data_IF_650388810560
#
_entry.id   IF_650388810560
#
_cell.length_a   1.000
_cell.length_b   1.000
_cell.length_c   1.000
_cell.angle_alpha   90.00
_cell.angle_beta   90.00
_cell.angle_gamma   90.00
#
_symmetry.space_group_name_H-M   'P 1'
#
loop_
_entity.id
_entity.type
_entity.pdbx_description
1 polymer ?
#
# COMPACT_ATOMS: atom_id res chain seq x y z
N UNK A 1 8.91 13.45 -12.10
CA UNK A 1 9.80 12.32 -12.42
C UNK A 1 8.74 11.36 -13.23
N UNK A 2 7.92 11.08 -12.28
CA UNK A 2 7.11 9.95 -12.66
C UNK A 2 6.07 10.11 -13.86
N UNK A 3 5.61 11.33 -13.66
CA UNK A 3 4.60 11.84 -14.65
C UNK A 3 5.50 12.36 -16.23
N UNK A 4 6.34 12.17 -16.30
CA UNK A 4 7.67 12.21 -17.52
C UNK A 4 7.28 11.29 -18.37
N UNK A 5 6.99 11.29 -19.65
CA UNK A 5 7.58 10.36 -20.89
C UNK A 5 8.89 9.74 -20.58
N UNK A 6 8.32 9.40 -19.94
CA UNK A 6 9.83 8.40 -19.90
C UNK A 6 10.20 6.86 -19.67
N UNK A 7 10.86 6.09 -20.03
CA UNK A 7 10.62 4.47 -19.85
C UNK A 7 11.05 4.56 -18.16
N UNK A 8 10.28 3.57 -17.65
CA UNK A 8 10.15 3.26 -16.22
C UNK A 8 11.22 2.89 -15.92
N UNK A 9 12.30 1.96 -16.27
CA UNK A 9 13.68 2.78 -15.80
C UNK A 9 13.91 3.45 -15.62
N UNK A 10 14.47 4.90 -16.66
CA UNK A 10 15.05 5.68 -16.84
C UNK A 10 14.16 6.31 -15.20
N UNK A 11 13.14 6.42 -14.81
CA UNK A 11 11.93 6.82 -13.68
C UNK A 11 12.61 6.92 -12.52
N UNK A 12 12.17 5.13 -12.03
CA UNK A 12 13.09 4.77 -11.20
C UNK A 12 14.85 4.79 -10.99
N UNK A 13 15.76 5.05 -12.13
CA UNK A 13 16.83 5.20 -11.83
C UNK A 13 16.97 6.98 -11.49
N UNK A 14 16.42 8.06 -11.92
CA UNK A 14 16.03 9.07 -11.61
C UNK A 14 15.27 9.47 -10.02
N UNK A 15 14.70 8.77 -9.38
CA UNK A 15 13.70 8.55 -8.43
C UNK A 15 14.79 8.17 -7.02
N UNK A 16 15.86 7.21 -7.81
CA UNK A 16 16.26 6.48 -6.44
C UNK A 16 17.92 7.43 -6.49
N UNK A 17 18.14 7.85 -7.41
CA UNK A 17 19.32 9.41 -7.34
C UNK A 17 18.61 10.73 -6.72
N UNK A 18 17.61 10.60 -6.45
CA UNK A 18 17.48 11.94 -5.79
C UNK A 18 16.85 11.26 -4.48
N UNK A 19 16.43 10.27 -3.99
CA UNK A 19 16.64 9.47 -2.75
C UNK A 19 18.31 9.53 -2.27
N UNK A 20 18.46 8.92 -2.74
CA UNK A 20 20.36 9.38 -2.58
C UNK A 20 20.71 10.19 -1.89
N UNK A 21 20.72 11.23 -3.06
CA UNK A 21 20.97 12.64 -2.79
C UNK A 21 20.27 13.42 -1.53
N UNK A 22 19.15 12.88 -1.23
CA UNK A 22 18.54 13.38 -0.37
C UNK A 22 18.48 12.77 0.96
N UNK A 23 19.04 11.93 0.91
CA UNK A 23 19.34 10.80 2.19
C UNK A 23 20.94 11.18 2.53
N UNK A 24 21.65 11.44 2.29
CA UNK A 24 23.10 12.41 1.95
C UNK A 24 22.97 13.33 2.46
N UNK A 25 21.92 14.42 2.02
CA UNK A 25 21.90 15.75 2.72
C UNK A 25 21.24 15.64 4.28
N UNK A 26 20.10 14.89 4.31
CA UNK A 26 19.47 14.84 5.34
C UNK A 26 20.77 14.28 6.97
N UNK A 27 21.39 13.28 6.84
CA UNK A 27 22.76 12.48 7.40
C UNK A 27 23.44 14.21 7.45
N UNK A 28 23.74 14.98 6.80
CA UNK A 28 24.95 15.95 6.70
C UNK A 28 24.13 17.56 7.76
N UNK A 29 22.86 17.40 7.40
CA UNK A 29 22.12 18.57 7.47
C UNK A 29 21.16 18.47 8.84
N UNK A 30 20.64 17.45 8.88
CA UNK A 30 19.59 17.12 9.90
C UNK A 30 20.56 16.50 11.42
N UNK A 31 20.40 17.27 12.62
CA UNK A 31 20.88 16.16 13.25
C UNK A 31 20.16 14.88 14.17
N UNK A 32 20.73 14.30 14.37
CA UNK A 32 19.71 12.88 14.98
C UNK A 32 19.01 12.66 13.90
N UNK A 33 19.28 12.71 12.60
CA UNK A 33 18.71 11.69 11.59
C UNK A 33 19.26 10.38 11.35
N UNK A 34 18.49 9.37 11.46
CA UNK A 34 18.44 7.83 11.59
C UNK A 34 17.87 7.32 9.99
N UNK A 35 18.63 7.17 9.05
CA UNK A 35 17.96 6.16 8.31
C UNK A 35 17.40 5.00 8.24
N UNK A 36 17.82 4.28 9.73
CA UNK A 36 17.32 3.00 9.53
C UNK A 36 16.09 3.14 10.75
N UNK A 37 15.64 4.38 10.94
CA UNK A 37 14.76 4.69 12.56
C UNK A 37 14.61 6.67 12.42
N UNK A 38 13.72 6.65 10.97
CA UNK A 38 13.91 7.71 10.79
C UNK A 38 12.52 8.52 12.03
N UNK A 39 12.37 9.71 12.56
CA UNK A 39 11.53 9.67 13.51
C UNK A 39 11.03 11.16 12.46
N UNK A 40 9.90 11.00 11.95
CA UNK A 40 8.88 12.27 11.16
C UNK A 40 8.28 13.14 12.10
N UNK A 41 8.11 13.21 13.51
CA UNK A 41 8.20 14.19 14.40
C UNK A 41 7.75 13.95 15.83
N UNK A 42 7.99 12.33 16.23
CA UNK A 42 7.92 12.06 17.42
C UNK A 42 9.44 12.17 18.45
N UNK A 43 10.61 12.21 17.72
CA UNK A 43 11.50 12.27 18.82
C UNK A 43 12.72 13.53 18.68
N UNK A 44 12.34 14.10 17.80
CA UNK A 44 12.90 15.76 18.56
C UNK A 44 12.35 16.25 20.10
N UNK A 45 13.29 16.47 20.64
CA UNK A 45 13.33 16.73 21.94
C UNK A 45 12.50 18.31 21.74
N UNK A 46 11.27 18.32 21.77
CA UNK A 46 10.58 19.90 21.47
C UNK A 46 11.13 21.09 22.12
N UNK A 47 12.11 21.76 21.96
CA UNK A 47 12.31 22.77 22.81
C UNK A 47 10.49 23.43 23.31
N UNK A 48 10.55 23.98 24.59
CA UNK A 48 8.75 24.42 24.74
C UNK A 48 8.81 25.30 23.97
N UNK A 49 6.97 25.38 23.53
CA UNK A 49 6.50 25.68 22.53
C UNK A 49 6.54 25.71 21.26
N UNK A 50 7.10 24.45 20.43
CA UNK A 50 7.03 23.63 19.78
C UNK A 50 6.29 22.27 19.32
N UNK A 51 5.80 22.46 17.96
CA UNK A 51 4.81 21.59 17.95
C UNK A 51 5.14 20.67 16.86
N UNK A 52 4.07 19.74 16.77
CA UNK A 52 4.72 18.60 15.49
C UNK A 52 4.33 19.42 14.07
N UNK A 53 3.19 20.09 14.43
CA UNK A 53 3.04 20.58 12.84
C UNK A 53 4.64 21.81 12.25
N UNK A 54 5.20 22.48 13.63
CA UNK A 54 6.31 23.66 13.46
C UNK A 54 7.28 22.52 12.50
N UNK A 55 7.71 21.24 13.09
CA UNK A 55 8.58 20.15 12.81
C UNK A 55 8.38 19.60 11.73
N UNK A 56 7.48 19.46 11.12
CA UNK A 56 6.75 18.97 9.49
C UNK A 56 7.29 20.01 8.56
N UNK A 57 7.10 21.34 8.89
CA UNK A 57 7.32 22.40 8.25
C UNK A 57 8.62 22.59 8.03
N UNK A 58 9.64 22.63 9.57
CA UNK A 58 11.01 23.14 9.28
C UNK A 58 12.05 21.52 8.45
N UNK A 59 11.27 20.57 8.26
CA UNK A 59 11.98 19.13 7.54
C UNK A 59 11.54 19.16 6.29
N UNK A 60 10.68 19.78 5.40
CA UNK A 60 10.32 19.20 4.00
C UNK A 60 11.55 18.67 3.25
N UNK A 61 12.45 18.03 3.69
CA UNK A 61 13.99 17.26 2.95
C UNK A 61 13.33 15.69 3.65
N UNK A 62 13.03 15.75 4.84
CA UNK A 62 12.73 14.87 5.57
C UNK A 62 10.97 13.87 4.90
N UNK A 63 9.88 14.72 4.67
CA UNK A 63 8.90 14.36 3.59
C UNK A 63 8.92 14.14 2.42
N UNK A 64 10.21 15.07 1.88
CA UNK A 64 10.13 14.64 0.21
C UNK A 64 10.98 13.24 0.05
N UNK A 65 12.02 12.72 0.80
CA UNK A 65 12.51 11.45 1.19
C UNK A 65 11.75 10.51 1.45
N UNK A 66 10.78 10.70 2.05
CA UNK A 66 9.68 9.37 2.43
C UNK A 66 8.73 9.55 1.44
N UNK A 67 8.55 10.66 0.68
CA UNK A 67 7.40 10.61 -0.67
C UNK A 67 8.35 9.61 -1.56
N UNK A 68 9.49 9.90 -1.58
CA UNK A 68 10.16 9.57 -2.65
C UNK A 68 10.72 7.83 -2.51
N UNK A 69 10.35 7.37 -1.14
CA UNK A 69 10.95 6.04 -0.84
C UNK A 69 9.27 5.49 -1.61
N UNK A 70 8.08 5.90 -1.03
CA UNK A 70 6.63 5.64 -1.56
C UNK A 70 6.27 5.54 -3.11
N UNK A 71 7.14 6.58 -3.77
CA UNK A 71 7.20 6.59 -4.92
C UNK A 71 7.60 5.77 -5.56
N UNK A 72 9.26 5.18 -5.55
CA UNK A 72 9.66 4.05 -5.67
C UNK A 72 9.42 2.60 -5.90
N UNK A 73 8.24 2.78 -4.36
CA UNK A 73 7.87 1.83 -4.02
C UNK A 73 6.52 1.11 -5.00
N UNK A 74 5.78 2.26 -5.23
CA UNK A 74 4.35 1.65 -5.86
C UNK A 74 5.09 1.97 -7.45
N UNK A 75 6.23 2.54 -7.91
CA UNK A 75 6.34 2.13 -9.52
C UNK A 75 6.93 0.49 -10.00
N UNK A 76 7.74 0.41 -8.24
CA UNK A 76 8.33 -0.84 -8.84
C UNK A 76 7.05 -1.69 -8.46
N UNK A 77 5.92 -2.03 -7.57
CA UNK A 77 4.57 -2.60 -7.52
C UNK A 77 3.87 -2.55 -9.09
N UNK A 78 3.87 -1.46 -9.91
CA UNK A 78 3.44 -1.38 -11.06
C UNK A 78 3.66 -1.88 -11.86
N UNK A 79 5.23 -1.95 -11.90
CA UNK A 79 6.45 -2.46 -12.80
C UNK A 79 7.00 -4.14 -12.62
N UNK A 80 5.99 -4.76 -11.91
CA UNK A 80 6.08 -6.23 -10.97
C UNK A 80 7.26 -6.20 -10.51
N UNK A 81 8.11 -5.26 -9.69
CA UNK A 81 9.30 -5.48 -8.87
C UNK A 81 9.16 -5.83 -7.49
N UNK A 82 8.58 -6.85 -7.49
CA UNK A 82 7.61 -6.71 -6.08
C UNK A 82 8.71 -6.69 -4.73
N UNK A 83 9.45 -7.80 -4.50
CA UNK A 83 10.50 -7.39 -3.74
C UNK A 83 11.44 -6.63 -3.64
N UNK A 84 11.42 -5.47 -4.77
CA UNK A 84 12.14 -4.23 -4.37
C UNK A 84 10.98 -2.83 -3.93
N UNK A 85 9.72 -3.30 -4.80
CA UNK A 85 8.59 -2.58 -3.70
C UNK A 85 8.05 -2.96 -2.58
N UNK A 86 8.52 -4.07 -1.68
CA UNK A 86 8.53 -4.69 -0.72
C UNK A 86 9.63 -3.83 0.19
N UNK A 87 10.66 -3.80 0.07
CA UNK A 87 12.12 -3.30 0.48
C UNK A 87 11.60 -1.71 0.52
N UNK A 88 11.56 -1.00 -0.30
CA UNK A 88 11.24 0.49 0.16
C UNK A 88 10.20 1.16 0.54
N UNK A 89 8.73 0.01 0.42
CA UNK A 89 7.91 0.31 1.26
C UNK A 89 8.27 0.09 3.06
N UNK A 90 9.17 -1.40 3.45
CA UNK A 90 9.34 -1.54 4.47
C UNK A 90 10.28 -0.40 5.07
N UNK A 91 11.40 0.38 4.34
CA UNK A 91 12.53 1.40 4.88
C UNK A 91 10.70 2.75 5.17
N UNK A 92 9.93 3.37 4.42
CA UNK A 92 8.60 4.36 4.75
C UNK A 92 7.79 3.30 6.55
N UNK A 93 7.53 2.26 6.35
CA UNK A 93 7.51 1.92 7.62
C UNK A 93 8.07 1.88 8.91
N UNK A 94 9.68 2.48 8.64
CA UNK A 94 10.55 2.76 9.81
C UNK A 94 10.07 3.69 10.13
N UNK A 95 9.53 4.83 9.68
CA UNK A 95 9.39 6.19 10.16
C UNK A 95 8.21 6.56 10.56
N UNK A 96 8.77 6.73 12.22
CA UNK A 96 7.82 6.97 13.12
C UNK A 96 6.94 8.11 13.06
N UNK A 97 5.43 7.67 13.51
CA UNK A 97 4.54 8.91 13.14
C UNK A 97 4.34 9.45 11.69
N UNK A 98 4.98 8.72 10.59
CA UNK A 98 4.53 9.06 9.08
C UNK A 98 3.18 8.68 8.49
N UNK A 99 2.31 9.10 8.25
CA UNK A 99 1.03 8.70 7.67
C UNK A 99 0.97 8.27 6.85
N UNK A 100 1.39 6.62 6.43
CA UNK A 100 1.39 6.12 5.25
C UNK A 100 0.43 4.67 5.34
N UNK A 101 0.44 4.59 4.19
CA UNK A 101 -0.18 3.19 3.38
C UNK A 101 0.98 1.82 2.85
N UNK A 102 1.99 2.30 3.36
CA UNK A 102 3.06 1.55 2.85
C UNK A 102 3.40 -0.19 3.27
N UNK A 103 2.90 -0.37 4.37
CA UNK A 103 1.95 -1.80 4.42
C UNK A 103 1.08 -2.35 3.84
N UNK A 104 0.32 -1.94 3.32
CA UNK A 104 -0.82 -2.72 2.42
C UNK A 104 0.07 -2.76 0.95
N UNK A 105 1.24 -2.08 0.57
CA UNK A 105 1.91 -2.24 -0.42
C UNK A 105 2.87 -3.60 -0.17
N UNK A 106 3.36 -3.82 0.89
CA UNK A 106 4.36 -4.92 1.28
C UNK A 106 3.43 -6.34 1.55
N UNK A 107 2.34 -5.98 2.02
CA UNK A 107 1.37 -7.02 2.35
C UNK A 107 0.60 -7.76 0.64
N UNK A 108 1.37 -6.78 -0.56
CA UNK A 108 0.38 -7.28 -1.77
C UNK A 108 1.52 -7.59 -2.02
N UNK A 109 2.64 -7.65 -1.86
CA UNK A 109 4.02 -7.99 -2.56
C UNK A 109 4.25 -9.21 -1.64
N UNK A 110 4.29 -9.30 -0.93
CA UNK A 110 4.25 -10.75 0.11
C UNK A 110 3.41 -11.78 -0.30
N UNK A 111 2.42 -11.10 -0.48
CA UNK A 111 0.76 -12.19 -1.01
C UNK A 111 1.56 -12.86 -2.67
N UNK A 112 1.84 -12.01 -3.74
CA UNK A 112 2.37 -11.93 -4.47
C UNK A 112 3.51 -13.38 -4.90
N UNK A 113 4.31 -12.97 -3.81
CA UNK A 113 5.77 -13.67 -3.71
C UNK A 113 5.33 -14.81 -3.01
N UNK A 114 4.17 -15.52 -2.98
CA UNK A 114 3.90 -16.23 -1.46
C UNK A 114 4.52 -16.72 -0.49
N UNK A 115 5.14 -15.26 0.20
CA UNK A 115 5.66 -15.27 1.10
C UNK A 115 5.18 -15.08 2.65
N UNK A 116 4.18 -16.68 3.29
CA UNK A 116 3.66 -16.47 3.89
C UNK A 116 3.91 -16.49 5.35
N UNK A 117 5.19 -16.73 5.52
CA UNK A 117 5.62 -16.29 6.83
C UNK A 117 5.81 -14.83 7.04
N UNK A 118 6.62 -14.13 5.89
CA UNK A 118 6.65 -12.66 5.94
C UNK A 118 5.17 -12.44 5.99
N UNK A 119 4.16 -12.42 5.26
CA UNK A 119 3.19 -11.57 5.54
C UNK A 119 2.37 -11.42 6.84
N UNK A 120 2.31 -13.45 7.82
CA UNK A 120 1.63 -13.44 8.95
C UNK A 120 2.65 -12.52 10.12
N UNK A 121 3.81 -12.78 9.88
CA UNK A 121 4.39 -11.77 10.97
C UNK A 121 4.50 -10.30 10.35
N UNK A 122 4.77 -9.62 9.10
CA UNK A 122 3.96 -7.92 9.66
C UNK A 122 2.87 -8.14 10.28
N UNK A 123 1.49 -8.89 9.83
CA UNK A 123 0.75 -8.36 10.33
C UNK A 123 0.55 -8.76 11.63
N UNK A 124 1.20 -9.87 12.59
CA UNK A 124 1.23 -9.75 13.24
C UNK A 124 1.86 -8.09 14.29
N UNK A 125 2.35 -8.02 13.84
CA UNK A 125 3.49 -6.42 14.20
C UNK A 125 2.73 -5.71 14.17
N UNK A 126 1.65 -5.12 12.80
CA UNK A 126 1.07 -4.32 13.07
C UNK A 126 -0.10 -4.30 13.91
N UNK A 127 -0.83 -5.65 14.28
CA UNK A 127 -1.53 -5.39 15.27
C UNK A 127 -1.25 -4.96 16.43
N UNK A 128 -0.01 -5.84 16.91
CA UNK A 128 0.73 -5.32 18.52
C UNK A 128 1.61 -4.18 18.38
N UNK A 129 1.69 -3.60 17.17
CA UNK A 129 1.79 -1.67 17.57
C UNK A 129 0.70 -0.38 17.33
N UNK A 130 -0.32 -0.82 16.71
CA UNK A 130 -1.14 -0.41 16.16
C UNK A 130 -3.07 -0.17 16.90
N UNK A 131 -3.13 -1.85 16.85
CA UNK A 131 -4.01 -2.39 17.93
C UNK A 131 -5.02 -3.70 17.10
N UNK A 132 -5.37 -4.66 17.66
CA UNK A 132 -5.66 -5.77 16.95
C UNK A 132 -6.88 -5.46 16.12
N UNK A 133 -7.81 -4.37 16.09
CA UNK A 133 -8.39 -4.36 15.05
C UNK A 133 -8.05 -2.79 13.97
N UNK A 134 -6.59 -2.94 13.68
CA UNK A 134 -6.03 -2.33 12.49
C UNK A 134 -6.27 -2.88 11.26
N UNK A 135 -6.16 -4.19 10.77
CA UNK A 135 -5.93 -5.16 10.02
C UNK A 135 -8.06 -5.51 9.65
N UNK A 136 -8.44 -5.45 10.76
CA UNK A 136 -9.88 -5.81 10.35
C UNK A 136 -10.84 -5.16 9.50
N UNK A 137 -10.58 -3.87 8.85
CA UNK A 137 -11.25 -2.99 7.66
C UNK A 137 -10.28 -2.91 6.91
N UNK A 138 -8.72 -3.21 7.05
CA UNK A 138 -8.03 -2.72 5.88
C UNK A 138 -8.20 -3.72 5.01
N UNK A 139 -8.90 -2.65 3.26
CA UNK A 139 -9.00 -3.35 1.80
C UNK A 139 -7.45 -4.19 1.72
N UNK A 140 -6.13 -3.15 1.89
CA UNK A 140 -5.04 -3.87 1.43
C UNK A 140 -5.08 -5.57 2.24
N UNK A 141 -5.16 -5.53 3.55
CA UNK A 141 -4.77 -6.67 4.29
C UNK A 141 -5.46 -7.91 3.54
N UNK A 142 -7.21 -7.45 3.91
CA UNK A 142 -7.99 -9.18 3.28
C UNK A 142 -7.82 -8.95 2.21
N UNK A 143 -7.51 -7.93 0.80
CA UNK A 143 -7.40 -8.33 -0.10
C UNK A 143 -6.01 -8.69 -0.41
N UNK A 144 -5.00 -8.86 -0.25
CA UNK A 144 -3.51 -9.46 0.27
C UNK A 144 -3.88 -10.72 0.55
N UNK A 145 -4.31 -11.14 1.83
CA UNK A 145 -4.75 -12.31 2.33
C UNK A 145 -5.80 -13.51 1.52
N UNK A 146 -6.33 -12.80 0.95
CA UNK A 146 -6.94 -13.48 -0.10
C UNK A 146 -6.46 -13.76 -1.30
N UNK A 147 -5.54 -12.94 -1.67
CA UNK A 147 -4.74 -13.41 -3.01
C UNK A 147 -3.83 -14.66 -2.58
N UNK A 148 -3.13 -14.39 -1.30
CA UNK A 148 -2.36 -15.20 -0.77
C UNK A 148 -2.67 -16.85 -0.46
N UNK A 149 -3.83 -16.86 0.05
CA UNK A 149 -4.38 -18.36 0.32
C UNK A 149 -4.40 -19.03 -0.82
N UNK A 150 -4.76 -17.94 -2.17
CA UNK A 150 -5.16 -18.56 -3.48
C UNK A 150 -4.03 -19.04 -4.27
N UNK A 151 -3.18 -18.40 -4.08
CA UNK A 151 -1.88 -18.81 -4.38
C UNK A 151 -1.32 -20.04 -4.34
N UNK A 152 -1.35 -20.16 -2.82
CA UNK A 152 -1.06 -21.03 -2.00
C UNK A 152 -1.83 -22.24 -2.08
N UNK A 153 -2.78 -22.37 -2.98
CA UNK A 153 -3.89 -23.47 -2.84
C UNK A 153 -4.80 -23.78 -1.82
N UNK A 154 -4.79 -22.83 -1.18
CA UNK A 154 -5.47 -23.21 0.30
C UNK A 154 -7.04 -22.85 -0.14
N UNK A 155 -7.73 -23.15 -1.48
CA UNK A 155 -8.95 -22.42 -1.40
C UNK A 155 -10.33 -22.45 -0.97
N UNK A 156 -10.15 -23.34 0.23
CA UNK A 156 -11.32 -22.94 1.12
C UNK A 156 -10.99 -21.58 2.34
N UNK A 157 -9.80 -21.62 2.39
CA UNK A 157 -9.47 -20.20 3.51
C UNK A 157 -9.85 -19.18 2.48
N UNK A 158 -9.30 -18.97 1.43
CA UNK A 158 -9.05 -17.99 0.04
C UNK A 158 -10.75 -17.62 0.04
N UNK A 159 -11.87 -17.95 -0.40
CA UNK A 159 -13.26 -18.22 -0.27
C UNK A 159 -13.58 -17.38 1.02
N UNK A 160 -13.65 -18.18 2.00
CA UNK A 160 -13.74 -17.05 3.51
C UNK A 160 -12.69 -15.75 3.14
N UNK A 161 -11.82 -15.81 2.84
CA UNK A 161 -11.42 -14.51 3.03
C UNK A 161 -11.79 -13.03 2.16
N UNK A 162 -11.88 -14.03 0.62
CA UNK A 162 -12.92 -13.20 -0.48
C UNK A 162 -14.49 -12.60 0.23
N UNK A 163 -14.86 -13.38 0.61
CA UNK A 163 -16.15 -13.07 1.15
C UNK A 163 -16.24 -12.09 2.21
N UNK A 164 -15.35 -12.21 3.00
CA UNK A 164 -14.67 -11.18 4.48
C UNK A 164 -14.16 -9.66 3.89
N UNK A 165 -13.59 -9.58 2.51
CA UNK A 165 -12.88 -8.60 2.17
C UNK A 165 -14.07 -7.95 1.13
N UNK A 166 -15.11 -8.89 0.81
CA UNK A 166 -16.31 -7.91 0.41
C UNK A 166 -17.08 -7.83 0.85
N UNK A 167 -17.51 -8.05 2.05
CA UNK A 167 -18.36 -7.71 3.09
C UNK A 167 -18.11 -6.20 3.47
N UNK A 168 -16.43 -6.50 4.20
CA UNK A 168 -16.21 -5.09 4.92
C UNK A 168 -15.29 -4.28 4.05
N UNK A 169 -15.02 -4.51 2.79
CA UNK A 169 -14.80 -3.12 1.89
C UNK A 169 -15.49 -2.62 1.28
N UNK A 170 -16.75 -1.85 1.27
CA UNK A 170 -17.47 -1.04 0.14
C UNK A 170 -16.77 -0.88 -0.81
N UNK A 171 -17.11 -0.97 -1.63
CA UNK A 171 -16.99 -1.28 -3.66
C UNK A 171 -15.79 -2.61 -3.67
N UNK A 172 -15.08 -3.01 -2.59
CA UNK A 172 -13.81 -4.09 -2.67
C UNK A 172 -14.35 -5.26 -4.27
N UNK A 173 -15.60 -5.99 -4.10
CA UNK A 173 -15.82 -6.80 -4.58
C UNK A 173 -16.15 -6.16 -6.02
N UNK A 174 -17.08 -4.85 -6.27
CA UNK A 174 -17.36 -4.42 -7.87
C UNK A 174 -15.84 -3.90 -8.40
N UNK A 175 -15.02 -3.36 -7.93
CA UNK A 175 -13.88 -2.91 -8.05
C UNK A 175 -12.83 -4.05 -8.83
N UNK A 176 -12.87 -5.14 -8.10
CA UNK A 176 -12.24 -6.37 -8.63
C UNK A 176 -12.42 -6.81 -9.57
N UNK A 177 -13.83 -7.05 -9.28
CA UNK A 177 -14.39 -7.56 -11.04
C UNK A 177 -14.90 -6.57 -12.22
N UNK A 178 -14.37 -5.65 -11.71
CA UNK A 178 -14.95 -4.73 -13.06
C UNK A 178 -13.30 -3.83 -13.37
N UNK A 179 -12.75 -4.43 -13.62
CA UNK A 179 -11.43 -3.62 -13.45
C UNK A 179 -11.39 -2.35 -14.85
N UNK A 180 -12.23 -2.14 -15.59
CA UNK A 180 -12.58 -1.20 -16.59
C UNK A 180 -12.90 0.14 -15.85
N UNK A 181 -13.32 -0.02 -14.72
CA UNK A 181 -13.89 1.38 -13.59
C UNK A 181 -12.40 1.58 -12.78
N UNK A 182 -11.32 1.09 -12.81
CA UNK A 182 -10.46 1.22 -12.26
C UNK A 182 -9.40 2.75 -12.15
N UNK A 183 -9.34 3.56 -11.35
CA UNK A 183 -7.98 4.80 -12.07
C UNK A 183 -7.18 4.63 -11.05
N UNK A 184 -6.07 5.11 -11.96
CA UNK A 184 -4.74 5.35 -11.34
C UNK A 184 -4.76 6.22 -10.59
N UNK A 185 -4.19 5.83 -9.25
CA UNK A 185 -3.62 6.44 -8.14
C UNK A 185 -2.11 7.04 -8.29
N UNK A 186 -1.32 6.57 -9.21
CA UNK A 186 -0.20 7.15 -9.03
C UNK A 186 0.23 8.61 -9.69
N UNK A 187 1.42 9.34 -9.04
CA UNK A 187 2.05 8.93 -8.12
C UNK A 187 1.51 8.88 -6.86
N UNK A 188 0.53 9.81 -6.54
CA UNK A 188 0.14 10.19 -5.15
C UNK A 188 -1.31 9.76 -5.07
N UNK A 189 -1.21 8.77 -3.77
CA UNK A 189 -2.82 8.46 -3.20
C UNK A 189 -3.74 9.83 -2.75
N UNK A 190 -4.91 9.90 -3.18
CA UNK A 190 -5.79 10.70 -2.76
C UNK A 190 -6.33 10.64 -1.39
N UNK A 191 -6.46 11.84 -0.70
CA UNK A 191 -7.22 11.04 0.70
C UNK A 191 -8.59 10.39 0.17
N UNK A 192 -8.99 9.56 0.79
CA UNK A 192 -10.13 9.01 0.63
C UNK A 192 -11.60 10.40 0.89
N UNK A 193 -12.46 9.87 -0.13
CA UNK A 193 -13.76 11.16 -0.19
C UNK A 193 -14.69 10.41 0.24
N UNK A 194 -15.04 8.90 -0.62
CA UNK A 194 -16.29 8.15 -0.71
C UNK A 194 -15.57 6.68 0.29
N UNK A 195 -17.21 6.48 0.94
CA UNK A 195 -16.80 5.09 1.43
C UNK A 195 -15.91 4.20 1.26
N UNK A 196 -15.67 3.43 -0.45
CA UNK A 196 -15.31 2.93 -1.30
C UNK A 196 -13.39 3.20 -1.77
N UNK A 197 -13.29 4.31 -1.74
CA UNK A 197 -11.90 5.33 -1.96
C UNK A 197 -11.00 4.23 -1.73
N UNK A 198 -11.10 3.53 -0.49
CA UNK A 198 -9.54 2.84 0.15
C UNK A 198 -9.41 1.46 -0.69
N UNK A 199 -10.86 0.97 -0.75
CA UNK A 199 -10.99 -0.19 -1.84
C UNK A 199 -10.58 -0.25 -3.03
N UNK A 200 -10.99 0.41 -3.47
CA UNK A 200 -10.55 1.27 -5.03
C UNK A 200 -9.27 1.21 -5.03
N UNK A 201 -8.39 2.17 -4.06
CA UNK A 201 -6.82 1.87 -4.42
C UNK A 201 -6.35 0.91 -3.76
N UNK A 202 -6.90 -0.11 -3.17
CA UNK A 202 -6.16 -1.53 -2.45
C UNK A 202 -6.10 -2.35 -4.20
N UNK A 203 -7.36 -2.28 -4.92
CA UNK A 203 -7.67 -3.35 -6.09
C UNK A 203 -6.73 -2.44 -6.86
N UNK A 204 -6.73 -0.89 -6.82
CA UNK A 204 -5.59 -0.58 -8.06
C UNK A 204 -4.25 -0.94 -8.05
N UNK A 205 -3.94 -1.08 -7.12
CA UNK A 205 -2.71 -1.48 -6.70
C UNK A 205 -2.55 -2.70 -6.41
N UNK A 206 -3.28 -3.96 -6.22
CA UNK A 206 -3.14 -5.20 -6.77
C UNK A 206 -3.14 -5.46 -8.08
N UNK A 207 -3.97 -4.27 -9.37
CA UNK A 207 -4.32 -5.24 -10.52
C UNK A 207 -3.46 -6.02 -11.21
N UNK A 208 -1.54 -5.40 -10.90
CA UNK A 208 -0.69 -6.60 -11.69
C UNK A 208 -0.53 -7.46 -11.02
N UNK A 209 -0.98 -7.56 -9.85
CA UNK A 209 -1.00 -9.25 -9.38
C UNK A 209 -1.99 -10.05 -9.55
N UNK A 210 -3.35 -9.77 -9.38
CA UNK A 210 -4.63 -9.97 -10.25
C UNK A 210 -4.35 -10.17 -11.66
N UNK A 211 -3.51 -9.55 -12.73
CA UNK A 211 -4.22 -9.96 -13.92
C UNK A 211 -2.57 -11.04 -14.14
N UNK A 212 -1.54 -10.84 -13.53
CA UNK A 212 -0.57 -12.45 -13.32
C UNK A 212 -0.76 -13.85 -12.73
N UNK A 213 -2.04 -13.36 -12.05
CA UNK A 213 -2.86 -14.72 -11.17
C UNK A 213 -4.37 -14.91 -12.14
N UNK A 214 -4.29 -15.81 -13.54
CA UNK A 214 -5.52 -15.12 -14.47
C UNK A 214 -6.39 -16.21 -14.16
N UNK A 215 -6.33 -17.26 -13.24
CA UNK A 215 -7.25 -17.60 -12.90
C UNK A 215 -8.48 -16.83 -11.46
N UNK A 216 -7.48 -15.88 -10.91
CA UNK A 216 -8.23 -15.57 -9.21
C UNK A 216 -9.55 -14.71 -9.43
N UNK A 217 -9.36 -13.87 -10.83
CA UNK A 217 -10.79 -13.12 -11.32
C UNK A 217 -11.63 -13.67 -11.47
N UNK A 218 -11.68 -14.75 -12.69
CA UNK A 218 -12.72 -15.68 -12.52
C UNK A 218 -13.27 -16.73 -11.61
N UNK A 219 -12.06 -16.98 -10.68
CA UNK A 219 -12.93 -17.59 -9.19
C UNK A 219 -13.58 -16.87 -8.27
N UNK A 220 -13.04 -15.40 -8.13
CA UNK A 220 -13.92 -14.23 -7.50
C UNK A 220 -15.18 -14.40 -7.94
N UNK A 221 -15.13 -14.15 -9.19
CA UNK A 221 -16.64 -14.24 -9.96
C UNK A 221 -17.74 -15.31 -10.09
N UNK A 222 -17.03 -16.07 -9.24
CA UNK A 222 -17.74 -17.85 -9.59
C UNK A 222 -18.38 -17.95 -8.30
N UNK A 223 -18.06 -17.11 -7.34
CA UNK A 223 -18.62 -17.25 -5.73
C UNK A 223 -19.70 -16.21 -5.82
N UNK A 224 -21.23 -16.50 -5.84
CA UNK A 224 -22.21 -15.97 -6.34
C UNK A 224 -23.02 -14.58 -5.18
N UNK A 225 -22.35 -15.00 -3.84
CA UNK A 225 -22.38 -13.66 -3.37
C UNK A 225 -21.48 -12.68 -3.16
N UNK A 226 -20.48 -12.88 -3.47
CA UNK A 226 -19.37 -11.46 -4.26
C UNK A 226 -20.02 -11.06 -5.45
N UNK A 227 -20.33 -11.65 -6.38
CA UNK A 227 -21.06 -11.24 -7.45
C UNK A 227 -22.39 -10.24 -7.50
N UNK A 228 -22.90 -11.06 -6.55
CA UNK A 228 -24.31 -9.86 -6.13
C UNK A 228 -23.98 -8.72 -4.99
N UNK A 229 -22.97 -8.79 -4.37
CA UNK A 229 -22.51 -7.52 -3.82
C UNK A 229 -22.11 -6.50 -4.57
N UNK A 230 -20.65 -6.82 -5.95
CA UNK A 230 -20.78 -6.52 -6.83
C UNK A 230 -21.83 -5.65 -7.57
N UNK A 231 -22.74 -6.31 -7.72
CA UNK A 231 -23.85 -5.97 -8.54
C UNK A 231 -24.88 -5.00 -7.40
N UNK A 232 -24.88 -5.32 -6.64
CA UNK A 232 -25.72 -4.11 -5.38
C UNK A 232 -24.81 -2.90 -5.17
N UNK A 233 -23.69 -2.82 -5.34
CA UNK A 233 -23.07 -1.48 -5.22
C UNK A 233 -22.84 -0.82 -6.38
N UNK A 234 -22.86 -1.47 -7.42
CA UNK A 234 -23.01 -0.73 -9.03
C UNK A 234 -24.66 -0.38 -9.27
N UNK A 235 -25.62 -0.56 -8.46
CA UNK A 235 -26.66 0.23 -8.52
C UNK A 235 -26.84 1.04 -7.28
N UNK A 236 -26.51 0.81 -6.58
CA UNK A 236 -26.20 2.15 -5.33
C UNK A 236 -25.49 2.99 -5.84
N UNK A 237 -24.23 3.39 -6.25
CA UNK A 237 -23.52 4.31 -6.88
C UNK A 237 -24.01 4.64 -8.54
N UNK A 238 -24.46 3.78 -9.00
CA UNK A 238 -24.71 4.23 -10.84
C UNK A 238 -23.64 4.08 -11.60
N UNK A 239 -22.56 2.94 -10.87
CA UNK A 239 -22.05 2.58 -11.93
C UNK A 239 -22.25 1.83 -13.24
#
# INVERSE_FOLDING_TARGET
>A
IILADTPVDACLGDLMKLEATTADYLQQSVPGFDMEAPHYWANRVLADGVTAADLTVSEPALIGWLHTLEAISQLCMASARYRAAANYARRVLKAEGYPTRAAGTVLLALARLEDEDGFFALAHQLEEQMGADVLEDSPWYLLARTILLFKTNKIRPATRALREFANRCEGGAFFLLNPMYQTPYLPCRPEPHDPWDLSHQAVWEADGIISDTPDFAPWANACDDVSQLAQEFARRYGF
#
